data_IF_642869560590
#
_entry.id   IF_642869560590
#
_cell.length_a   1.000
_cell.length_b   1.000
_cell.length_c   1.000
_cell.angle_alpha   90.00
_cell.angle_beta   90.00
_cell.angle_gamma   90.00
#
_symmetry.space_group_name_H-M   'P 1'
#
loop_
_entity.id
_entity.type
_entity.pdbx_description
1 polymer ?
#
# COMPACT_ATOMS: atom_id res chain seq x y z
N UNK A 1 -9.30 -9.71 -4.13
CA UNK A 1 -8.08 -9.49 -4.37
C UNK A 1 -7.74 -11.07 -5.06
N UNK A 2 -7.40 -11.73 -6.01
CA UNK A 2 -6.92 -12.81 -6.87
C UNK A 2 -5.00 -12.85 -5.70
N UNK A 3 -5.25 -14.44 -5.75
CA UNK A 3 -4.38 -15.15 -4.99
C UNK A 3 -3.32 -15.00 -6.29
N UNK A 4 -3.15 -14.83 -7.70
CA UNK A 4 -2.05 -14.50 -7.60
C UNK A 4 -1.31 -12.74 -7.73
N UNK A 5 -1.91 -12.15 -7.44
CA UNK A 5 -2.01 -10.64 -6.69
C UNK A 5 -1.16 -10.87 -5.57
N UNK A 6 -1.73 -11.31 -4.60
CA UNK A 6 -1.43 -11.89 -3.55
C UNK A 6 0.02 -12.30 -3.26
N UNK A 7 0.33 -13.22 -4.17
CA UNK A 7 1.60 -13.73 -4.20
C UNK A 7 2.64 -12.79 -4.84
N UNK A 8 2.31 -11.92 -6.65
CA UNK A 8 3.03 -11.13 -6.52
C UNK A 8 3.60 -9.90 -5.79
N UNK A 9 2.61 -9.21 -5.18
CA UNK A 9 3.10 -8.49 -3.65
C UNK A 9 3.76 -9.09 -3.02
N UNK A 10 3.25 -10.35 -1.94
CA UNK A 10 4.18 -11.06 -1.13
C UNK A 10 5.95 -10.87 -1.86
N UNK A 11 5.98 -11.30 -3.30
CA UNK A 11 7.12 -11.34 -4.11
C UNK A 11 8.24 -10.13 -3.94
N UNK A 12 7.54 -9.00 -4.55
CA UNK A 12 7.98 -7.60 -4.06
C UNK A 12 8.43 -6.91 -2.80
N UNK A 13 7.52 -7.61 -1.69
CA UNK A 13 7.75 -7.45 0.21
C UNK A 13 8.83 -8.22 0.48
N UNK A 14 9.41 -9.37 -0.90
CA UNK A 14 10.19 -10.35 -0.14
C UNK A 14 9.77 -11.51 0.62
N UNK A 15 8.48 -11.59 1.11
CA UNK A 15 7.80 -12.41 2.02
C UNK A 15 7.77 -13.87 1.30
N UNK A 16 7.77 -15.06 1.95
CA UNK A 16 7.96 -16.38 1.48
C UNK A 16 6.42 -16.83 2.50
N UNK A 17 5.66 -17.15 1.73
CA UNK A 17 3.84 -17.30 2.17
C UNK A 17 3.69 -18.83 1.78
N UNK A 18 2.81 -19.53 2.43
CA UNK A 18 2.25 -20.70 2.13
C UNK A 18 0.83 -20.73 1.93
N UNK A 19 0.27 -21.66 0.69
CA UNK A 19 -0.86 -21.41 0.15
C UNK A 19 -1.78 -21.08 1.02
N UNK A 20 -1.93 -21.52 2.18
CA UNK A 20 -2.83 -21.33 3.39
C UNK A 20 -2.57 -19.86 3.52
N UNK A 21 -1.59 -19.07 4.24
CA UNK A 21 -1.21 -18.00 4.51
C UNK A 21 -2.08 -17.12 2.79
N UNK A 22 -1.37 -17.57 1.65
CA UNK A 22 -2.12 -16.42 1.01
C UNK A 22 -3.59 -16.60 0.65
N UNK A 23 -3.93 -17.37 1.21
CA UNK A 23 -5.63 -17.34 1.03
C UNK A 23 -6.34 -16.43 2.08
N UNK A 24 -5.49 -17.11 3.15
CA UNK A 24 -6.12 -16.21 4.52
C UNK A 24 -5.76 -14.25 4.15
N UNK A 25 -4.78 -13.97 3.85
CA UNK A 25 -3.96 -12.87 3.55
C UNK A 25 -4.47 -12.51 2.28
N UNK A 26 -4.97 -12.56 1.39
CA UNK A 26 -5.44 -12.11 0.09
C UNK A 26 -6.83 -11.79 0.74
N UNK A 27 -7.71 -12.83 1.72
CA UNK A 27 -8.78 -11.67 1.84
C UNK A 27 -9.08 -10.58 2.85
N UNK A 28 -8.20 -10.57 4.14
CA UNK A 28 -7.78 -9.65 4.61
C UNK A 28 -7.23 -8.10 4.32
N UNK A 29 -6.35 -8.43 2.97
CA UNK A 29 -5.49 -7.37 2.36
C UNK A 29 -7.18 -6.56 1.44
N UNK A 30 -7.87 -7.84 0.84
CA UNK A 30 -8.77 -7.16 0.24
C UNK A 30 -9.77 -5.89 1.49
N UNK A 31 -10.17 -6.28 2.37
CA UNK A 31 -10.96 -6.39 3.69
C UNK A 31 -10.40 -4.08 3.70
N UNK A 32 -8.68 -4.67 3.90
CA UNK A 32 -8.49 -3.38 4.13
C UNK A 32 -8.35 -2.14 2.94
N UNK A 33 -8.04 -2.88 1.53
CA UNK A 33 -8.44 -1.70 0.61
C UNK A 33 -9.66 -1.74 -0.02
N UNK A 34 -11.10 -2.05 0.73
CA UNK A 34 -12.22 -1.73 1.03
C UNK A 34 -12.48 -0.63 1.61
N UNK A 35 -11.66 -0.88 2.85
CA UNK A 35 -11.63 0.35 3.69
C UNK A 35 -10.43 1.68 3.23
N UNK A 36 -9.75 1.24 2.49
CA UNK A 36 -9.26 2.65 2.10
C UNK A 36 -9.82 3.41 0.98
N UNK A 37 -10.66 2.60 0.52
CA UNK A 37 -11.76 3.18 -0.88
C UNK A 37 -12.34 4.08 0.01
N UNK A 38 -13.11 4.35 0.69
CA UNK A 38 -13.23 5.24 1.87
C UNK A 38 -12.94 6.91 1.62
N UNK A 39 -11.33 6.89 1.08
CA UNK A 39 -10.37 7.93 1.00
C UNK A 39 -10.72 8.72 -0.42
N UNK A 40 -11.46 7.81 -1.18
CA UNK A 40 -11.58 8.44 -2.85
C UNK A 40 -12.87 9.30 -2.76
N UNK A 41 -13.91 9.03 -1.77
CA UNK A 41 -15.39 9.90 -1.79
C UNK A 41 -14.16 11.92 -1.42
N UNK A 42 -13.30 11.94 -1.03
CA UNK A 42 -12.78 13.06 -0.56
C UNK A 42 -12.21 13.85 -1.75
N UNK A 43 -12.64 15.08 -2.64
CA UNK A 43 -11.83 15.71 -3.84
C UNK A 43 -10.70 15.78 -3.07
N UNK A 44 -9.62 15.67 -4.06
CA UNK A 44 -8.44 16.33 -3.34
C UNK A 44 -7.62 16.63 -5.03
N UNK A 45 -8.05 17.28 -5.90
CA UNK A 45 -8.05 17.98 -7.30
C UNK A 45 -7.08 18.99 -7.19
N UNK A 46 -6.75 20.00 -6.24
CA UNK A 46 -6.82 20.98 -6.12
C UNK A 46 -5.46 21.16 -4.42
N UNK A 47 -5.62 20.10 -4.09
CA UNK A 47 -4.77 19.37 -3.13
C UNK A 47 -3.25 19.21 -3.73
N UNK A 48 -1.89 19.90 -3.29
CA UNK A 48 -0.77 19.15 -3.32
C UNK A 48 -0.71 17.95 -2.48
N UNK A 49 0.49 17.01 -2.89
CA UNK A 49 0.44 15.47 -2.01
C UNK A 49 1.77 16.60 -1.11
N UNK A 50 1.65 16.00 0.18
CA UNK A 50 2.68 16.13 1.34
C UNK A 50 3.70 14.85 1.45
N UNK A 51 4.85 14.98 1.04
CA UNK A 51 5.80 13.50 0.92
C UNK A 51 6.41 13.72 2.60
N UNK A 52 6.67 15.26 3.20
CA UNK A 52 7.02 15.39 3.99
C UNK A 52 6.37 16.12 5.25
N UNK A 53 6.13 15.69 6.81
CA UNK A 53 5.53 16.42 7.34
C UNK A 53 6.03 17.82 7.88
N UNK A 54 7.36 17.90 7.65
CA UNK A 54 8.26 19.45 7.89
C UNK A 54 8.79 19.66 6.34
N UNK A 55 9.46 21.07 6.15
CA UNK A 55 10.05 21.11 4.93
C UNK A 55 11.28 20.89 4.81
N UNK A 56 11.62 19.98 3.90
CA UNK A 56 13.00 19.18 3.25
C UNK A 56 13.75 19.92 2.90
N UNK A 57 14.79 20.51 3.28
CA UNK A 57 15.70 21.23 2.41
C UNK A 57 16.75 20.13 1.66
N UNK A 58 17.81 20.15 0.88
CA UNK A 58 18.81 19.61 0.37
C UNK A 58 19.89 19.18 1.60
N UNK A 59 20.00 18.61 1.98
CA UNK A 59 21.35 17.61 2.75
C UNK A 59 22.76 17.07 2.25
N UNK A 60 23.50 18.06 2.45
CA UNK A 60 25.11 17.93 1.61
C UNK A 60 25.59 17.12 2.58
N UNK A 61 26.74 16.65 2.50
CA UNK A 61 27.77 15.82 3.10
C UNK A 61 28.63 16.28 2.53
N UNK A 62 30.28 17.16 3.55
CA UNK A 62 31.43 17.70 2.75
C UNK A 62 32.20 16.33 2.79
#
# INVERSE_FOLDING_TARGET
MDISQVRSVAQLARLALSEAELTEYGKQLTDILEYVRLLDEVDVENVTPMPHAIDVHNVFRM
#
